data_IF_753254541382
#
_entry.id   IF_753254541382
#
_cell.length_a   1.000
_cell.length_b   1.000
_cell.length_c   1.000
_cell.angle_alpha   90.00
_cell.angle_beta   90.00
_cell.angle_gamma   90.00
#
_symmetry.space_group_name_H-M   'P 1'
#
loop_
_entity.id
_entity.type
_entity.pdbx_description
1 polymer ?
#
# COMPACT_ATOMS: atom_id res chain seq x y z
N UNK A 1 -49.87 29.60 -2.06
CA UNK A 1 -49.50 30.10 -1.10
C UNK A 1 -48.28 29.30 -0.57
N UNK A 2 -47.28 29.44 -0.05
CA UNK A 2 -46.21 28.35 0.32
C UNK A 2 -46.40 28.96 1.90
N UNK A 3 -46.64 28.38 2.78
CA UNK A 3 -46.38 28.39 4.17
C UNK A 3 -45.63 27.54 4.42
N UNK A 4 -44.37 27.99 5.47
CA UNK A 4 -43.15 27.94 6.11
C UNK A 4 -43.57 27.19 7.21
N UNK A 5 -43.73 26.19 7.70
CA UNK A 5 -43.50 25.61 8.89
C UNK A 5 -42.37 25.49 9.74
N UNK A 6 -42.82 26.04 10.56
CA UNK A 6 -41.39 26.06 11.94
C UNK A 6 -40.85 24.98 12.39
N UNK A 7 -39.73 24.31 11.38
CA UNK A 7 -38.67 23.03 11.47
C UNK A 7 -39.04 22.50 13.32
N UNK A 8 -38.91 23.13 14.69
CA UNK A 8 -39.16 22.75 15.39
C UNK A 8 -40.80 22.66 16.71
N UNK A 9 -40.81 21.99 16.98
CA UNK A 9 -41.83 22.33 17.91
C UNK A 9 -41.66 23.05 19.03
N UNK A 10 -42.51 23.79 19.73
CA UNK A 10 -42.23 24.60 21.15
C UNK A 10 -42.57 22.85 22.28
N UNK A 11 -41.22 23.36 22.44
CA UNK A 11 -41.87 22.12 24.06
C UNK A 11 -43.18 22.09 24.96
N UNK A 12 -43.74 20.69 24.96
CA UNK A 12 -45.25 20.69 25.45
C UNK A 12 -45.04 21.25 27.31
N UNK A 13 -44.09 21.33 27.79
CA UNK A 13 -44.29 21.80 29.39
C UNK A 13 -42.99 22.29 29.53
N UNK A 14 -43.30 23.16 30.72
CA UNK A 14 -42.35 24.17 31.33
C UNK A 14 -43.05 25.75 31.22
N UNK A 15 -42.46 26.57 32.15
CA UNK A 15 -43.47 27.86 33.08
C UNK A 15 -42.81 28.64 31.99
N UNK A 16 -42.97 28.41 30.66
CA UNK A 16 -42.10 29.78 29.16
C UNK A 16 -43.32 30.02 28.75
N UNK A 17 -43.41 31.71 29.45
CA UNK A 17 -44.72 32.40 28.70
C UNK A 17 -43.49 33.13 27.16
N UNK A 18 -44.34 32.70 26.45
CA UNK A 18 -43.81 32.69 24.70
C UNK A 18 -44.37 34.28 24.62
N UNK A 19 -43.83 34.79 24.85
CA UNK A 19 -43.92 36.26 24.33
C UNK A 19 -44.46 36.38 22.75
N UNK A 20 -45.67 36.86 22.36
CA UNK A 20 -45.99 36.37 21.01
C UNK A 20 -46.00 37.60 19.87
N UNK A 21 -44.91 38.82 20.68
CA UNK A 21 -45.39 40.11 20.03
C UNK A 21 -43.46 40.33 19.39
N UNK A 22 -43.04 38.96 18.92
CA UNK A 22 -41.69 39.69 18.01
C UNK A 22 -41.88 38.67 17.27
N UNK A 23 -41.99 38.95 16.21
CA UNK A 23 -41.41 37.54 14.78
C UNK A 23 -39.71 37.26 15.28
N UNK A 24 -40.10 36.17 15.46
CA UNK A 24 -39.05 36.01 15.76
C UNK A 24 -37.52 35.74 14.34
N UNK A 25 -36.71 36.59 14.23
CA UNK A 25 -35.80 36.81 13.36
C UNK A 25 -35.14 35.89 13.50
N UNK A 26 -34.61 35.25 11.99
CA UNK A 26 -34.05 34.15 11.22
C UNK A 26 -32.94 34.75 11.87
N UNK A 27 -31.93 34.18 12.35
CA UNK A 27 -30.22 34.35 12.91
C UNK A 27 -29.37 34.02 11.67
N UNK A 28 -29.99 33.28 10.37
CA UNK A 28 -29.19 33.38 9.12
C UNK A 28 -30.08 34.31 8.47
N UNK A 29 -29.64 35.24 7.47
CA UNK A 29 -30.36 36.07 6.08
C UNK A 29 -30.01 35.24 4.97
N UNK A 30 -31.18 35.16 4.23
CA UNK A 30 -31.05 35.26 2.69
C UNK A 30 -29.50 35.08 1.68
N UNK A 31 -28.87 36.48 2.75
CA UNK A 31 -27.98 36.82 2.06
C UNK A 31 -27.04 36.14 2.14
N UNK A 32 -26.85 35.68 3.44
CA UNK A 32 -25.83 34.50 4.32
C UNK A 32 -25.84 33.54 3.90
N UNK A 33 -26.88 33.15 2.89
CA UNK A 33 -27.14 31.72 2.28
C UNK A 33 -26.45 31.79 0.43
N UNK A 34 -27.37 33.17 0.08
CA UNK A 34 -26.70 33.34 -0.91
C UNK A 34 -25.16 33.83 -1.13
N UNK A 35 -24.33 33.56 -0.21
CA UNK A 35 -22.62 33.56 -0.55
C UNK A 35 -22.19 32.38 -0.03
N UNK A 36 -23.01 31.46 0.42
CA UNK A 36 -22.68 29.98 0.20
C UNK A 36 -22.78 29.33 -1.28
N UNK A 37 -23.75 30.22 -2.19
CA UNK A 37 -24.30 29.45 -3.53
C UNK A 37 -23.70 30.47 -4.68
N UNK A 38 -22.97 31.26 -4.07
CA UNK A 38 -22.32 32.86 -5.13
C UNK A 38 -20.88 32.82 -5.19
N UNK A 39 -20.32 31.76 -4.63
CA UNK A 39 -18.41 31.22 -5.67
C UNK A 39 -18.56 30.16 -6.55
N UNK A 40 -19.10 30.31 -7.74
CA UNK A 40 -19.24 29.62 -8.78
C UNK A 40 -17.95 28.81 -9.57
N UNK A 41 -16.47 29.02 -8.64
CA UNK A 41 -15.50 28.55 -9.52
C UNK A 41 -14.22 27.99 -8.76
N UNK A 42 -15.04 26.97 -8.23
CA UNK A 42 -14.28 25.78 -7.50
C UNK A 42 -15.31 24.01 -8.43
N UNK A 43 -14.73 23.87 -9.17
CA UNK A 43 -15.51 22.38 -10.06
C UNK A 43 -14.67 21.51 -8.68
N UNK A 44 -15.94 20.85 -8.37
CA UNK A 44 -15.93 19.64 -7.77
C UNK A 44 -14.16 19.07 -8.07
N UNK A 45 -13.72 19.05 -6.56
CA UNK A 45 -12.43 18.43 -7.61
C UNK A 45 -13.36 16.56 -7.32
N UNK A 46 -14.27 16.19 -7.21
CA UNK A 46 -14.95 15.09 -7.21
C UNK A 46 -15.55 14.92 -8.48
N UNK A 47 -16.55 16.38 -9.00
CA UNK A 47 -16.53 16.29 -10.46
C UNK A 47 -15.51 16.22 -11.47
N UNK A 48 -14.15 16.84 -11.40
CA UNK A 48 -13.19 16.81 -12.21
C UNK A 48 -12.69 15.22 -12.03
N UNK A 49 -13.01 14.67 -11.20
CA UNK A 49 -12.81 13.02 -11.34
C UNK A 49 -13.52 12.23 -11.91
N UNK A 50 -14.74 12.58 -11.83
CA UNK A 50 -16.12 11.89 -12.55
C UNK A 50 -16.25 11.84 -14.01
N UNK A 51 -15.84 13.17 -14.32
CA UNK A 51 -15.90 13.96 -15.63
C UNK A 51 -14.83 13.17 -16.61
N UNK A 52 -13.74 12.72 -15.59
CA UNK A 52 -12.92 12.01 -15.96
C UNK A 52 -12.29 10.84 -16.25
N UNK A 53 -13.25 10.35 -15.04
CA UNK A 53 -13.30 8.18 -15.40
C UNK A 53 -14.91 8.09 -16.25
N UNK A 54 -15.58 8.97 -16.22
CA UNK A 54 -16.96 8.79 -17.32
C UNK A 54 -15.78 9.33 -18.95
N UNK A 55 -15.30 9.62 -19.21
CA UNK A 55 -14.37 9.58 -20.17
C UNK A 55 -13.63 8.47 -20.51
N UNK A 56 -12.89 8.32 -19.39
CA UNK A 56 -12.21 6.83 -19.60
C UNK A 56 -13.05 5.11 -20.16
N UNK A 57 -14.43 5.48 -19.61
CA UNK A 57 -14.97 3.79 -19.56
C UNK A 57 -15.50 4.05 -20.78
N UNK A 58 -16.10 5.47 -21.75
CA UNK A 58 -16.25 5.39 -22.67
C UNK A 58 -15.51 4.87 -23.85
N UNK A 59 -14.12 5.31 -23.60
CA UNK A 59 -13.07 4.44 -24.82
C UNK A 59 -12.23 3.09 -24.68
N UNK A 60 -12.77 2.05 -23.73
CA UNK A 60 -12.45 1.23 -23.66
C UNK A 60 -11.23 1.02 -24.11
N UNK A 61 -10.08 1.62 -23.15
CA UNK A 61 -8.72 1.68 -23.96
C UNK A 61 -7.80 1.84 -22.35
N UNK A 62 -7.63 1.11 -21.79
CA UNK A 62 -6.87 1.11 -19.82
C UNK A 62 -6.42 -0.70 -19.42
N UNK A 63 -4.85 -0.25 -20.33
CA UNK A 63 -4.44 -1.57 -19.25
C UNK A 63 -3.42 -1.19 -18.36
N UNK A 64 -3.92 -1.85 -17.23
CA UNK A 64 -2.47 -1.25 -15.86
C UNK A 64 -1.52 -1.01 -16.13
N UNK A 65 -0.96 -0.93 -16.98
CA UNK A 65 0.64 -0.44 -17.71
C UNK A 65 0.41 1.10 -18.22
N UNK A 66 -0.87 1.84 -18.27
CA UNK A 66 -1.03 2.87 -19.11
C UNK A 66 -1.53 3.63 -17.67
N UNK A 67 -1.14 3.13 -16.41
CA UNK A 67 -1.25 4.45 -14.92
C UNK A 67 0.62 4.65 -14.91
N UNK A 68 1.52 4.30 -15.44
CA UNK A 68 3.10 4.76 -15.59
C UNK A 68 3.15 4.94 -16.54
N UNK A 69 3.58 6.14 -17.15
CA UNK A 69 4.39 7.10 -17.78
C UNK A 69 5.47 5.91 -18.57
N UNK A 70 5.16 5.33 -19.21
CA UNK A 70 6.86 4.64 -19.51
C UNK A 70 7.24 6.00 -20.38
N UNK A 71 7.80 6.73 -19.44
CA UNK A 71 9.08 7.42 -19.92
C UNK A 71 10.46 6.32 -20.15
N UNK A 72 9.92 5.93 -21.89
CA UNK A 72 11.20 5.00 -22.65
C UNK A 72 11.95 6.25 -22.54
N UNK A 73 13.59 5.71 -21.96
CA UNK A 73 14.42 6.83 -22.31
C UNK A 73 14.83 7.43 -20.80
N UNK A 74 15.15 6.31 -19.91
CA UNK A 74 15.87 6.72 -18.71
C UNK A 74 16.49 4.96 -18.35
N UNK A 75 17.77 5.39 -18.35
CA UNK A 75 18.69 4.53 -18.17
C UNK A 75 19.20 4.31 -16.59
N UNK A 76 18.51 4.85 -16.11
CA UNK A 76 18.19 5.33 -14.06
C UNK A 76 16.93 4.58 -13.88
N UNK A 77 16.05 3.52 -14.50
CA UNK A 77 15.00 2.87 -13.80
C UNK A 77 15.67 1.02 -12.76
N UNK A 78 15.49 1.53 -12.16
CA UNK A 78 15.61 -0.20 -11.42
C UNK A 78 14.13 -1.09 -11.78
N UNK A 79 14.29 -2.02 -11.92
CA UNK A 79 13.18 -3.49 -12.05
C UNK A 79 12.18 -2.94 -11.51
N UNK A 80 11.12 -3.40 -11.99
CA UNK A 80 9.91 -3.46 -11.09
C UNK A 80 9.68 -3.82 -9.93
N UNK A 81 10.82 -5.24 -9.78
CA UNK A 81 10.20 -6.20 -8.96
C UNK A 81 11.25 -6.03 -8.02
N UNK A 82 12.31 -5.22 -8.46
CA UNK A 82 13.71 -4.46 -7.41
C UNK A 82 12.94 -3.80 -6.27
N UNK A 83 12.22 -2.87 -6.93
CA UNK A 83 11.30 -1.45 -6.37
C UNK A 83 10.39 -2.12 -5.57
N UNK A 84 9.64 -3.39 -5.33
CA UNK A 84 8.75 -4.01 -4.97
C UNK A 84 9.54 -4.92 -3.69
N UNK A 85 10.49 -5.72 -4.17
CA UNK A 85 11.47 -5.89 -3.15
C UNK A 85 12.18 -4.53 -2.18
N UNK A 86 12.33 -3.92 -2.61
CA UNK A 86 12.59 -2.68 -1.83
C UNK A 86 11.60 -2.32 -0.53
N UNK A 87 10.25 -2.20 -1.55
CA UNK A 87 9.05 -1.95 -0.58
C UNK A 87 8.90 -2.67 0.97
N UNK A 88 9.01 -4.27 -0.19
CA UNK A 88 8.41 -4.97 1.09
C UNK A 88 9.95 -5.19 2.36
N UNK A 89 11.35 -5.34 1.47
CA UNK A 89 12.07 -4.87 2.57
C UNK A 89 12.44 -3.80 3.93
N UNK A 90 11.83 -2.32 3.64
CA UNK A 90 10.77 -1.35 4.33
C UNK A 90 10.34 -1.83 5.36
N UNK A 91 8.91 -2.81 5.06
CA UNK A 91 8.49 -3.58 6.45
C UNK A 91 9.29 -4.10 6.68
N UNK A 92 9.80 -5.60 6.27
CA UNK A 92 11.00 -6.03 7.12
C UNK A 92 12.25 -5.17 8.29
N UNK A 93 12.47 -4.76 7.64
CA UNK A 93 13.38 -3.52 8.27
C UNK A 93 12.78 -3.23 9.93
N UNK A 94 11.41 -2.85 9.80
CA UNK A 94 10.60 -2.57 10.89
C UNK A 94 9.97 -3.63 11.80
N UNK A 95 9.93 -4.97 11.32
CA UNK A 95 10.12 -6.31 12.15
C UNK A 95 11.34 -6.43 12.77
N UNK A 96 12.46 -6.23 12.29
CA UNK A 96 14.12 -6.36 12.79
C UNK A 96 14.26 -5.46 13.77
N UNK A 97 13.66 -4.49 13.62
CA UNK A 97 13.85 -3.44 14.66
C UNK A 97 13.48 -3.77 15.90
N UNK A 98 12.09 -4.42 15.80
CA UNK A 98 11.51 -4.58 16.74
C UNK A 98 12.55 -5.11 17.97
N UNK A 99 13.41 -5.99 17.60
CA UNK A 99 14.14 -6.99 18.37
C UNK A 99 15.37 -6.37 18.82
N UNK A 100 15.93 -5.48 18.64
CA UNK A 100 16.93 -4.65 19.16
C UNK A 100 16.85 -3.47 18.85
N UNK A 101 17.60 -2.30 20.17
CA UNK A 101 18.06 -1.33 19.51
C UNK A 101 19.31 -0.41 20.00
N UNK A 102 20.12 -1.64 19.67
CA UNK A 102 21.93 -1.66 19.23
C UNK A 102 21.93 -0.41 18.05
N UNK A 103 22.35 0.21 17.78
CA UNK A 103 22.76 1.28 17.53
C UNK A 103 23.30 1.10 15.99
N UNK A 104 24.19 0.05 16.12
CA UNK A 104 24.90 -0.30 15.12
C UNK A 104 23.91 -1.35 14.25
N UNK A 105 23.02 -2.38 15.00
CA UNK A 105 22.23 -2.77 14.22
C UNK A 105 21.38 -2.18 13.01
N UNK A 106 20.74 -1.01 14.14
CA UNK A 106 20.28 0.23 13.34
C UNK A 106 20.32 0.56 12.36
N UNK A 107 21.63 0.88 12.19
CA UNK A 107 22.62 1.28 10.82
C UNK A 107 22.61 0.78 9.91
N UNK A 108 22.75 -0.65 10.54
CA UNK A 108 22.91 -2.19 9.53
C UNK A 108 22.01 -2.25 8.61
N UNK A 109 20.97 -2.17 9.43
CA UNK A 109 19.37 -2.26 8.47
C UNK A 109 18.67 -1.52 7.72
N UNK A 110 18.68 0.22 8.73
CA UNK A 110 18.43 0.91 7.49
C UNK A 110 19.26 2.41 7.49
N UNK A 111 18.62 3.24 6.25
CA UNK A 111 19.21 4.39 6.05
C UNK A 111 18.36 5.45 6.31
N UNK A 112 18.63 6.68 5.72
CA UNK A 112 17.85 7.74 5.89
C UNK A 112 16.74 7.54 5.44
N UNK A 113 15.82 8.41 5.79
CA UNK A 113 14.52 8.63 5.77
C UNK A 113 13.80 8.88 4.24
N UNK A 114 15.02 9.10 3.05
CA UNK A 114 14.85 9.18 1.69
C UNK A 114 15.86 8.37 1.43
N UNK A 115 15.73 7.68 0.16
CA UNK A 115 16.69 7.28 -0.73
C UNK A 115 16.91 7.89 -2.36
N UNK A 116 17.92 8.02 -2.93
CA UNK A 116 17.91 8.38 -4.10
C UNK A 116 17.73 7.37 -5.28
N UNK A 117 17.71 6.27 -4.52
CA UNK A 117 18.54 5.14 -5.40
C UNK A 117 17.13 4.21 -6.32
N UNK A 118 17.19 4.15 -7.72
CA UNK A 118 16.01 3.83 -8.72
C UNK A 118 15.24 2.71 -8.07
N UNK A 119 15.30 1.93 -7.16
CA UNK A 119 15.02 1.00 -6.76
C UNK A 119 14.32 1.57 -5.39
N UNK A 120 14.05 2.50 -4.57
CA UNK A 120 13.24 3.19 -3.69
C UNK A 120 12.11 3.95 -4.52
N UNK A 121 12.22 3.86 -5.47
CA UNK A 121 11.08 5.20 -6.26
C UNK A 121 9.62 4.67 -5.85
N UNK A 122 9.27 3.68 -5.95
CA UNK A 122 8.23 3.20 -4.86
C UNK A 122 7.89 3.24 -3.87
N UNK A 123 8.89 3.06 -2.66
CA UNK A 123 8.92 3.29 -1.78
C UNK A 123 8.21 4.73 -1.71
N UNK A 124 9.06 5.94 -2.60
CA UNK A 124 9.17 7.01 -2.06
C UNK A 124 7.93 7.50 -2.85
N UNK A 125 7.20 6.93 -3.52
CA UNK A 125 6.17 7.56 -4.09
C UNK A 125 5.13 7.49 -3.15
N UNK A 126 4.93 5.98 -2.40
CA UNK A 126 3.96 5.73 -1.95
C UNK A 126 4.33 6.18 -0.13
N UNK A 127 5.41 6.61 0.37
CA UNK A 127 5.63 7.36 1.53
C UNK A 127 5.05 8.35 1.96
N UNK A 128 4.63 8.95 3.34
CA UNK A 128 3.83 9.93 3.46
C UNK A 128 5.25 10.13 4.35
N UNK A 129 6.64 10.00 4.48
CA UNK A 129 7.59 10.35 5.19
C UNK A 129 7.98 9.53 6.45
N UNK A 130 7.35 8.34 6.41
CA UNK A 130 7.29 7.13 7.71
C UNK A 130 7.75 5.79 7.12
N UNK A 131 7.63 5.72 5.61
CA UNK A 131 8.17 4.11 5.43
C UNK A 131 9.37 4.23 5.85
N UNK A 132 10.16 3.16 5.88
CA UNK A 132 11.66 2.91 6.21
C UNK A 132 12.74 2.48 4.94
N UNK A 133 13.70 2.93 4.80
CA UNK A 133 14.55 2.81 3.67
C UNK A 133 15.68 1.96 4.33
N UNK A 134 15.82 0.62 3.95
CA UNK A 134 16.81 -0.03 4.06
C UNK A 134 18.19 0.34 3.49
N UNK A 135 18.88 -0.09 4.86
CA UNK A 135 20.33 0.23 4.49
C UNK A 135 20.44 -0.51 2.76
N UNK A 136 21.59 -0.42 1.84
CA UNK A 136 21.82 -0.82 0.97
C UNK A 136 22.27 -2.15 0.74
N UNK A 137 23.40 -2.58 2.00
CA UNK A 137 23.76 -4.14 1.58
C UNK A 137 22.35 -4.94 2.60
N UNK A 138 21.54 -4.94 3.44
CA UNK A 138 20.65 -5.34 3.93
C UNK A 138 19.50 -5.41 2.85
N UNK A 139 19.46 -4.81 2.20
CA UNK A 139 18.55 -4.66 0.85
C UNK A 139 19.50 -5.67 -0.05
N UNK A 140 20.59 -5.86 -0.58
CA UNK A 140 21.26 -6.81 -1.22
C UNK A 140 21.08 -8.34 -0.43
N UNK A 141 21.27 -8.60 0.75
CA UNK A 141 21.19 -9.47 1.03
C UNK A 141 19.76 -10.08 0.83
N UNK A 142 18.82 -9.38 1.40
CA UNK A 142 17.23 -9.63 0.87
C UNK A 142 16.99 -9.62 -1.13
N UNK A 143 17.78 -9.25 -1.67
CA UNK A 143 17.41 -9.92 -2.72
C UNK A 143 17.97 -11.00 -3.46
N UNK A 144 19.32 -11.16 -2.66
CA UNK A 144 19.74 -12.87 -2.68
C UNK A 144 18.47 -13.77 -2.26
N UNK A 145 17.80 -13.68 -0.56
CA UNK A 145 17.37 -14.04 -0.30
C UNK A 145 16.22 -14.38 -1.57
N UNK A 146 15.72 -13.29 -1.96
CA UNK A 146 14.71 -13.62 -2.94
C UNK A 146 14.88 -14.53 -4.47
N UNK A 147 16.15 -14.35 -4.90
CA UNK A 147 16.78 -15.11 -6.02
C UNK A 147 16.49 -16.74 -5.57
N UNK A 148 16.88 -17.20 -4.60
CA UNK A 148 17.14 -18.48 -3.85
C UNK A 148 15.55 -18.75 -3.70
N UNK A 149 14.59 -17.92 -3.21
CA UNK A 149 13.50 -18.15 -2.89
C UNK A 149 12.86 -18.49 -4.04
N UNK A 150 12.64 -17.64 -5.31
CA UNK A 150 12.46 -18.11 -6.51
C UNK A 150 13.36 -19.76 -6.92
N UNK A 151 14.08 -19.84 -6.64
CA UNK A 151 15.00 -21.16 -7.64
C UNK A 151 13.90 -22.32 -6.31
N UNK A 152 13.62 -22.07 -5.22
CA UNK A 152 13.39 -23.39 -4.62
C UNK A 152 11.83 -23.13 -4.03
N UNK A 153 10.95 -22.56 -4.41
CA UNK A 153 9.68 -22.02 -3.92
C UNK A 153 8.40 -23.55 -4.08
N UNK A 154 8.40 -23.84 -5.05
CA UNK A 154 8.14 -25.71 -4.77
C UNK A 154 8.69 -26.44 -4.41
N UNK A 155 9.71 -26.39 -3.97
CA UNK A 155 10.13 -27.68 -2.93
C UNK A 155 10.07 -27.73 -1.49
N UNK A 156 9.76 -29.11 -1.24
CA UNK A 156 8.90 -29.31 0.30
C UNK A 156 9.85 -28.47 1.33
N UNK A 157 10.93 -28.77 1.14
CA UNK A 157 12.32 -28.47 2.09
C UNK A 157 12.88 -26.94 1.70
N UNK A 158 12.12 -26.02 1.20
CA UNK A 158 12.51 -24.73 0.73
C UNK A 158 13.77 -23.75 1.45
N UNK A 159 13.60 -23.81 2.95
CA UNK A 159 13.87 -23.13 4.00
C UNK A 159 15.69 -23.82 4.36
N UNK A 160 15.87 -25.32 4.28
CA UNK A 160 16.93 -25.88 4.34
C UNK A 160 17.54 -25.93 2.95
N UNK A 161 16.95 -25.69 2.05
CA UNK A 161 17.61 -25.44 0.51
C UNK A 161 18.36 -24.28 0.30
N UNK A 162 17.27 -23.03 1.09
CA UNK A 162 17.73 -21.77 1.23
C UNK A 162 19.22 -21.08 2.19
N UNK A 163 18.84 -21.72 3.26
CA UNK A 163 19.78 -22.00 3.72
C UNK A 163 21.44 -22.66 3.70
N UNK A 164 20.74 -24.20 3.28
CA UNK A 164 22.47 -24.55 2.59
C UNK A 164 23.11 -23.66 1.81
N UNK A 165 22.13 -23.14 0.59
CA UNK A 165 23.28 -22.32 -0.56
C UNK A 165 23.43 -21.23 -0.12
N UNK A 166 22.86 -20.68 0.97
CA UNK A 166 23.42 -19.00 1.72
C UNK A 166 25.12 -19.70 2.38
N UNK A 167 24.96 -20.69 3.15
CA UNK A 167 25.81 -21.24 4.06
C UNK A 167 27.46 -21.67 3.09
N UNK A 168 26.88 -22.06 2.07
CA UNK A 168 27.90 -22.99 1.09
C UNK A 168 28.55 -21.65 0.27
N UNK A 169 27.95 -20.98 -0.51
CA UNK A 169 28.26 -19.73 -1.09
C UNK A 169 28.88 -18.61 -1.04
N UNK A 170 28.60 -18.45 0.19
CA UNK A 170 28.52 -16.97 0.89
C UNK A 170 29.50 -16.93 2.38
N UNK A 171 29.96 -15.38 2.30
CA UNK A 171 30.44 -15.25 3.74
C UNK A 171 29.32 -14.23 3.85
N UNK A 172 28.33 -14.32 4.96
CA UNK A 172 27.49 -13.73 5.70
C UNK A 172 27.77 -12.62 6.86
N UNK A 173 28.44 -11.19 6.17
CA UNK A 173 28.73 -10.50 6.81
C UNK A 173 27.71 -9.43 7.65
N UNK A 174 28.02 -9.15 9.00
CA UNK A 174 27.19 -8.44 9.40
C UNK A 174 27.89 -7.60 10.74
N UNK A 175 27.33 -6.01 11.06
CA UNK A 175 28.91 -5.47 11.21
C UNK A 175 28.50 -5.34 12.88
N UNK A 176 27.36 -5.96 13.36
CA UNK A 176 27.46 -5.81 14.98
C UNK A 176 27.51 -7.35 15.61
N UNK A 177 28.65 -7.31 15.78
CA UNK A 177 29.24 -9.25 16.53
C UNK A 177 28.05 -9.64 17.90
N UNK A 178 27.72 -8.63 18.50
CA UNK A 178 26.48 -9.39 19.84
C UNK A 178 25.27 -9.74 19.24
N UNK A 179 24.79 -9.43 17.94
CA UNK A 179 23.68 -9.48 17.42
C UNK A 179 23.29 -10.20 16.15
N UNK A 180 24.76 -10.01 15.30
CA UNK A 180 24.82 -10.86 14.09
C UNK A 180 24.28 -11.71 13.91
N UNK A 181 24.22 -12.91 14.67
CA UNK A 181 23.34 -14.11 14.54
C UNK A 181 21.97 -14.33 14.93
N UNK A 182 21.24 -13.26 15.87
CA UNK A 182 20.31 -13.27 15.90
C UNK A 182 19.36 -12.46 14.97
N UNK A 183 19.57 -11.19 14.27
CA UNK A 183 19.02 -10.46 13.45
C UNK A 183 19.50 -11.03 12.39
N UNK A 184 20.39 -11.80 11.48
CA UNK A 184 20.85 -13.15 10.56
C UNK A 184 19.63 -14.02 10.64
N UNK A 185 19.46 -14.65 11.41
CA UNK A 185 18.35 -15.62 11.54
C UNK A 185 16.88 -15.10 11.82
N UNK A 186 16.60 -14.65 12.27
CA UNK A 186 15.24 -13.87 12.36
C UNK A 186 15.07 -13.06 11.07
N UNK A 187 15.93 -12.52 10.00
CA UNK A 187 15.54 -12.05 8.99
C UNK A 187 15.64 -12.77 7.74
N UNK A 188 16.45 -14.04 7.66
CA UNK A 188 15.99 -15.31 6.70
C UNK A 188 14.64 -15.74 7.17
N UNK A 189 14.07 -16.17 8.37
CA UNK A 189 13.16 -17.20 8.59
C UNK A 189 11.94 -16.39 8.44
N UNK A 190 11.88 -14.78 8.87
CA UNK A 190 10.55 -13.88 8.72
C UNK A 190 10.60 -13.87 7.29
N UNK A 191 11.44 -13.42 6.73
CA UNK A 191 11.36 -13.47 4.99
C UNK A 191 10.75 -14.61 4.26
N UNK A 192 11.43 -15.46 4.49
CA UNK A 192 10.95 -17.03 4.11
C UNK A 192 9.30 -17.18 4.22
N UNK A 193 9.21 -16.85 5.26
CA UNK A 193 7.51 -17.34 5.83
C UNK A 193 6.76 -16.46 5.13
N UNK A 194 7.27 -14.79 4.90
CA UNK A 194 6.40 -14.15 4.99
C UNK A 194 6.33 -14.35 3.20
N UNK A 195 7.41 -14.82 2.30
CA UNK A 195 7.41 -15.48 0.93
C UNK A 195 6.31 -16.70 0.72
N UNK A 196 6.65 -17.37 1.50
CA UNK A 196 5.76 -18.81 1.36
C UNK A 196 4.29 -18.49 1.50
N UNK A 197 3.90 -17.58 2.36
CA UNK A 197 2.42 -17.11 3.02
C UNK A 197 1.86 -16.16 1.64
N UNK A 198 2.90 -15.52 0.81
CA UNK A 198 2.41 -14.78 -0.62
C UNK A 198 2.23 -15.60 -1.63
N UNK A 199 3.45 -16.63 -1.74
CA UNK A 199 3.44 -17.70 -2.87
C UNK A 199 1.99 -18.53 -2.59
N UNK A 200 1.92 -19.34 -1.53
CA UNK A 200 0.90 -20.32 -1.31
C UNK A 200 -0.49 -19.27 -1.79
N UNK A 201 -0.57 -18.28 -0.86
CA UNK A 201 -2.17 -17.77 -1.18
C UNK A 201 -2.22 -17.54 -2.83
N UNK A 202 -1.13 -16.89 -3.67
CA UNK A 202 -1.09 -16.45 -5.02
C UNK A 202 -1.66 -18.10 -5.87
N UNK A 203 -0.69 -19.09 -5.38
CA UNK A 203 -0.90 -20.48 -6.22
C UNK A 203 -1.78 -20.84 -5.85
N UNK A 204 -2.75 -20.74 -4.52
CA UNK A 204 -3.87 -21.35 -4.21
C UNK A 204 -5.27 -20.59 -4.84
N UNK A 205 -5.42 -19.08 -5.11
CA UNK A 205 -6.08 -18.53 -6.05
C UNK A 205 -6.27 -18.98 -7.49
N UNK A 206 -4.92 -19.20 -8.04
CA UNK A 206 -4.29 -19.44 -9.37
C UNK A 206 -5.20 -20.94 -9.61
N UNK A 207 -4.87 -21.47 -8.78
CA UNK A 207 -5.02 -23.34 -8.87
C UNK A 207 -7.08 -23.30 -9.00
N UNK A 208 -7.17 -22.55 -7.89
CA UNK A 208 -8.72 -22.16 -7.78
C UNK A 208 -9.23 -21.55 -9.48
N UNK A 209 -9.20 -20.74 -9.79
CA UNK A 209 -9.15 -20.06 -11.22
C UNK A 209 -9.37 -20.97 -12.26
N UNK A 210 -8.17 -22.10 -12.21
CA UNK A 210 -7.91 -23.15 -13.33
C UNK A 210 -9.43 -24.08 -13.14
N UNK A 211 -9.61 -24.14 -12.06
CA UNK A 211 -10.61 -25.50 -11.28
C UNK A 211 -12.18 -24.80 -12.25
N UNK A 212 -12.43 -23.37 -11.95
CA UNK A 212 -13.40 -23.24 -12.21
C UNK A 212 -13.63 -22.77 -13.67
N UNK A 213 -12.30 -22.54 -14.97
CA UNK A 213 -12.63 -22.24 -15.81
C UNK A 213 -12.65 -23.65 -16.55
N UNK A 214 -11.92 -24.98 -16.38
CA UNK A 214 -12.23 -26.17 -16.29
C UNK A 214 -13.82 -26.85 -16.21
N UNK A 215 -14.16 -26.37 -15.03
CA UNK A 215 -16.14 -26.51 -14.88
C UNK A 215 -16.68 -25.92 -15.64
N UNK A 216 -16.35 -24.65 -16.14
CA UNK A 216 -17.15 -23.77 -17.39
C UNK A 216 -17.17 -24.32 -18.58
N UNK A 217 -15.82 -24.95 -19.33
CA UNK A 217 -15.43 -25.51 -20.37
C UNK A 217 -16.34 -27.06 -20.24
N UNK A 218 -16.21 -27.65 -19.36
CA UNK A 218 -17.11 -28.82 -19.05
C UNK A 218 -18.67 -28.85 -19.23
N UNK A 219 -19.07 -27.48 -19.15
CA UNK A 219 -20.58 -27.27 -19.51
C UNK A 219 -20.67 -27.26 -20.92
N UNK A 220 -19.65 -26.50 -21.75
CA UNK A 220 -19.58 -26.58 -23.47
C UNK A 220 -19.83 -28.07 -24.25
N UNK A 221 -18.93 -28.65 -23.66
CA UNK A 221 -18.58 -29.93 -23.99
C UNK A 221 -19.50 -30.82 -23.46
N UNK A 222 -21.24 -30.99 -24.32
CA UNK A 222 -22.05 -32.19 -24.08
C UNK A 222 -22.31 -32.49 -25.95
N UNK A 223 -22.06 -33.93 -26.42
CA UNK A 223 -21.92 -34.78 -27.17
C UNK A 223 -23.55 -34.37 -27.45
#
# INVERSE_FOLDING_TARGET
MLSVYGVLKPPKTGNCIVDNNEPSQSLISLDSIKNIYKNPEKKSVLETIREKLDFAIEQDDWTIDDVVENSDHDSFLAPVVDCVIYYVTGYLCKQVLRYSKCAVCRSAIIQSNVSFEPVARLTNMKSRGFLLHPNKYFFNFICKMEDLFCKYCMMADVCELILADLLENNTLYFPCFEHSEQIIAFSIRYYINMRMRQFSYKHNSDVGDVSFSNNGLAKFTKT
#
